data_IF_219720759777
#
_entry.id   IF_219720759777
#
_cell.length_a   1.000
_cell.length_b   1.000
_cell.length_c   1.000
_cell.angle_alpha   90.00
_cell.angle_beta   90.00
_cell.angle_gamma   90.00
#
_symmetry.space_group_name_H-M   'P 1'
#
loop_
_entity.id
_entity.type
_entity.pdbx_description
1 polymer ?
#
# COMPACT_ATOMS: atom_id res chain seq x y z
N UNK A 1 0.52 26.67 -12.65
CA UNK A 1 0.78 25.63 -12.36
C UNK A 1 1.60 25.31 -11.07
N UNK A 2 0.90 24.84 -9.97
CA UNK A 2 1.37 24.07 -8.72
C UNK A 2 2.47 23.09 -9.16
N UNK A 3 3.53 22.91 -7.69
CA UNK A 3 3.87 21.35 -8.10
C UNK A 3 2.98 20.35 -7.34
N UNK A 4 1.72 20.57 -7.02
CA UNK A 4 1.08 19.66 -6.72
C UNK A 4 0.30 19.54 -7.87
N UNK A 5 -0.25 20.23 -8.90
CA UNK A 5 -1.05 20.24 -9.93
C UNK A 5 -0.39 19.76 -11.20
N UNK A 6 1.07 19.79 -11.08
CA UNK A 6 2.04 19.02 -12.14
C UNK A 6 2.32 17.75 -11.65
N UNK A 7 2.39 17.37 -10.65
CA UNK A 7 1.97 16.15 -10.06
C UNK A 7 0.47 14.96 -10.40
N UNK A 8 -0.51 15.73 -9.65
CA UNK A 8 -1.28 15.43 -10.23
C UNK A 8 -1.87 15.03 -11.64
N UNK A 9 -1.68 15.99 -12.88
CA UNK A 9 -1.32 16.23 -14.11
C UNK A 9 -0.80 14.47 -14.37
N UNK A 10 0.56 14.86 -14.18
CA UNK A 10 1.70 13.83 -14.39
C UNK A 10 0.54 12.09 -14.04
N UNK A 11 0.09 11.83 -13.13
CA UNK A 11 -0.44 10.94 -12.46
C UNK A 11 -2.04 10.96 -13.05
N UNK A 12 -2.79 11.37 -13.56
CA UNK A 12 -3.52 11.29 -14.69
C UNK A 12 -3.22 11.00 -15.44
N UNK A 13 -2.33 11.80 -16.54
CA UNK A 13 -1.87 10.91 -18.02
C UNK A 13 -1.44 9.69 -17.62
N UNK A 14 -1.02 9.00 -16.71
CA UNK A 14 -0.38 7.95 -16.29
C UNK A 14 -1.48 6.87 -16.25
N UNK A 15 -2.32 7.00 -15.81
CA UNK A 15 -3.39 6.42 -15.47
C UNK A 15 -4.80 6.14 -16.40
N UNK A 16 -4.73 7.54 -17.50
CA UNK A 16 -5.71 7.24 -18.27
C UNK A 16 -4.88 6.49 -19.75
N UNK A 17 -3.25 6.32 -19.84
CA UNK A 17 -2.45 5.92 -20.60
C UNK A 17 -2.47 3.88 -20.32
N UNK A 18 -2.90 3.73 -19.00
CA UNK A 18 -2.79 2.55 -18.74
C UNK A 18 -4.10 2.19 -19.07
N UNK A 19 -5.30 2.69 -18.47
CA UNK A 19 -6.48 2.06 -19.06
C UNK A 19 -6.88 1.91 -20.63
N UNK A 20 -5.96 3.09 -21.19
CA UNK A 20 -6.50 2.88 -22.69
C UNK A 20 -5.15 2.08 -23.14
N UNK A 21 -4.32 1.70 -22.89
CA UNK A 21 -3.48 0.50 -23.40
C UNK A 21 -3.38 -0.73 -23.25
N UNK A 22 -4.21 -1.38 -22.04
CA UNK A 22 -4.34 -2.65 -21.18
C UNK A 22 -5.69 -2.90 -21.34
N UNK A 23 -5.68 -4.46 -21.53
CA UNK A 23 -7.14 -5.20 -21.92
C UNK A 23 -8.37 -5.58 -19.98
N UNK A 24 -7.10 -5.52 -18.98
CA UNK A 24 -7.58 -5.76 -18.19
C UNK A 24 -6.89 -5.23 -16.68
N UNK A 25 -7.06 -3.50 -16.71
CA UNK A 25 -6.08 -3.03 -15.54
C UNK A 25 -7.13 -3.01 -14.04
N UNK A 26 -6.10 -3.42 -12.75
CA UNK A 26 -7.16 -3.35 -11.89
C UNK A 26 -5.84 -2.89 -10.51
N UNK A 27 -7.26 -1.61 -9.62
CA UNK A 27 -6.03 -1.27 -8.95
C UNK A 27 -5.67 -1.94 -7.30
N UNK A 28 -4.65 -2.19 -6.59
CA UNK A 28 -4.52 -2.25 -5.62
C UNK A 28 -4.93 -1.52 -4.67
N UNK A 29 -6.00 -1.41 -3.79
CA UNK A 29 -6.39 -1.06 -3.08
C UNK A 29 -5.87 -0.97 -1.25
N UNK A 30 -4.96 -0.67 -1.07
CA UNK A 30 -4.68 -1.58 0.32
C UNK A 30 -4.77 -0.63 1.58
N UNK A 31 -6.12 0.27 1.39
CA UNK A 31 -6.27 1.38 2.77
C UNK A 31 -5.88 2.44 3.25
N UNK A 32 -4.09 2.58 2.65
CA UNK A 32 -2.99 3.25 2.73
C UNK A 32 -3.07 4.62 2.53
N UNK A 33 -2.97 5.73 2.70
CA UNK A 33 -2.68 7.09 2.81
C UNK A 33 -2.36 6.99 1.10
N UNK A 34 -1.70 6.63 0.45
CA UNK A 34 -0.26 6.82 -1.11
C UNK A 34 -2.05 5.98 -1.76
N UNK A 35 -2.52 4.89 -1.32
CA UNK A 35 -3.53 4.18 -1.84
C UNK A 35 -5.07 4.87 -2.25
N UNK A 36 -5.23 5.81 -1.23
CA UNK A 36 -6.43 6.83 -1.01
C UNK A 36 -6.31 7.94 -2.08
N UNK A 37 -4.84 8.57 -2.11
CA UNK A 37 -4.73 9.44 -2.95
C UNK A 37 -4.79 8.90 -4.25
N UNK A 38 -4.11 7.29 -4.81
CA UNK A 38 -4.09 6.93 -5.91
C UNK A 38 -5.76 6.56 -6.64
N UNK A 39 -6.11 6.33 -5.26
CA UNK A 39 -7.90 6.44 -5.53
C UNK A 39 -8.92 7.51 -5.84
N UNK A 40 -8.53 8.28 -5.61
CA UNK A 40 -9.21 9.87 -5.51
C UNK A 40 -8.47 10.57 -7.27
N UNK A 41 -7.42 10.45 -7.54
CA UNK A 41 -7.03 10.91 -8.87
C UNK A 41 -7.24 9.64 -9.90
N UNK A 42 -7.44 8.66 -9.61
CA UNK A 42 -8.20 7.54 -10.43
C UNK A 42 -9.77 8.15 -10.94
N UNK A 43 -10.39 8.40 -9.86
CA UNK A 43 -11.67 9.29 -9.86
C UNK A 43 -11.76 10.29 -10.73
N UNK A 44 -10.52 11.52 -10.01
CA UNK A 44 -10.88 12.59 -11.27
C UNK A 44 -9.90 12.22 -12.75
N UNK A 45 -9.54 11.31 -12.65
CA UNK A 45 -8.88 11.05 -14.67
C UNK A 45 -10.85 10.57 -14.97
N UNK A 46 -11.40 9.88 -14.98
CA UNK A 46 -12.61 9.29 -15.26
C UNK A 46 -13.79 10.62 -15.33
N UNK A 47 -13.85 11.26 -14.00
CA UNK A 47 -14.94 12.00 -14.14
C UNK A 47 -15.88 12.56 -15.12
N UNK A 48 -16.91 12.82 -14.87
CA UNK A 48 -17.82 12.70 -14.17
C UNK A 48 -18.13 10.63 -14.41
N UNK A 49 -17.92 9.59 -15.14
CA UNK A 49 -18.19 8.77 -15.10
C UNK A 49 -17.26 8.11 -13.83
N UNK A 50 -17.95 6.75 -13.89
CA UNK A 50 -16.92 5.66 -13.31
C UNK A 50 -15.83 5.17 -14.02
N UNK A 51 -14.31 4.64 -12.96
CA UNK A 51 -13.34 4.08 -13.45
C UNK A 51 -13.87 3.00 -14.03
N UNK A 52 -13.17 3.04 -15.05
CA UNK A 52 -13.51 1.36 -15.89
C UNK A 52 -12.71 0.13 -15.46
N UNK A 53 -12.36 -0.16 -14.33
CA UNK A 53 -11.68 -0.75 -13.48
C UNK A 53 -12.17 -1.58 -12.09
N UNK A 54 -12.02 -2.55 -11.42
CA UNK A 54 -12.24 -2.79 -10.31
C UNK A 54 -10.78 -2.58 -9.33
N UNK A 55 -11.33 -2.04 -7.91
CA UNK A 55 -10.32 -1.99 -6.47
C UNK A 55 -10.10 -3.72 -6.30
N UNK A 56 -9.08 -3.83 -5.78
CA UNK A 56 -8.24 -5.19 -5.87
C UNK A 56 -7.86 -5.24 -4.11
N UNK A 57 -8.11 -5.87 -3.44
CA UNK A 57 -7.53 -5.95 -2.65
C UNK A 57 -6.91 -7.20 -1.52
N UNK A 58 -5.99 -7.89 -1.58
CA UNK A 58 -5.37 -9.15 -0.94
C UNK A 58 -5.56 -8.80 0.17
N UNK A 59 -6.66 -9.48 0.99
CA UNK A 59 -6.57 -9.18 2.43
C UNK A 59 -5.88 -10.99 3.54
N UNK A 60 -4.86 -10.09 4.02
CA UNK A 60 -3.82 -11.32 4.43
C UNK A 60 -4.67 -11.40 6.14
N UNK A 61 -6.06 -11.61 6.62
CA UNK A 61 -6.97 -11.88 7.81
C UNK A 61 -6.26 -10.68 9.08
N UNK A 62 -5.20 -10.51 8.82
CA UNK A 62 -4.50 -9.82 9.75
C UNK A 62 -4.09 -8.09 9.67
N UNK A 63 -5.23 -7.62 9.56
CA UNK A 63 -5.61 -6.28 9.54
C UNK A 63 -6.37 -5.26 10.37
N UNK A 64 -6.28 -3.99 10.56
CA UNK A 64 -6.99 -3.43 11.77
C UNK A 64 -8.48 -3.35 11.32
N UNK A 65 -8.93 -3.49 12.12
CA UNK A 65 -10.84 -3.61 12.03
C UNK A 65 -10.89 -2.21 11.19
N UNK A 66 -10.33 -0.79 12.06
CA UNK A 66 -10.95 0.20 11.28
C UNK A 66 -10.66 0.32 9.40
N UNK A 67 -9.60 -0.15 9.27
CA UNK A 67 -8.97 -0.06 7.68
C UNK A 67 -10.25 -1.40 6.93
N UNK A 68 -10.58 -2.24 7.71
CA UNK A 68 -11.85 -2.87 6.71
C UNK A 68 -12.83 -2.55 6.83
N UNK A 69 -13.29 -1.67 7.80
CA UNK A 69 -14.64 -0.81 7.64
C UNK A 69 -14.19 0.20 6.75
N UNK A 70 -13.51 0.92 6.97
CA UNK A 70 -13.01 2.29 5.80
C UNK A 70 -12.83 1.84 4.81
N UNK A 71 -12.35 0.34 4.28
CA UNK A 71 -12.23 -0.08 2.89
C UNK A 71 -13.59 -0.33 2.17
N UNK A 72 -14.59 -0.70 2.85
CA UNK A 72 -15.80 -1.67 2.37
C UNK A 72 -16.88 -0.31 2.29
N UNK A 73 -16.99 0.40 3.48
CA UNK A 73 -17.14 2.11 3.17
C UNK A 73 -17.26 2.55 1.98
N UNK A 74 -15.88 2.93 1.72
CA UNK A 74 -15.16 3.58 0.76
C UNK A 74 -15.67 3.51 -0.24
N UNK A 75 -15.28 2.17 -0.63
CA UNK A 75 -15.92 1.03 -2.17
C UNK A 75 -16.72 1.14 -2.52
N UNK A 76 -18.17 1.05 -1.43
CA UNK A 76 -19.82 1.43 -1.49
C UNK A 76 -20.17 3.00 -1.85
N UNK A 77 -19.42 3.91 -1.46
CA UNK A 77 -19.63 4.95 -1.11
C UNK A 77 -19.52 5.67 -2.82
N UNK A 78 -18.34 5.06 -3.46
CA UNK A 78 -17.75 5.33 -4.70
C UNK A 78 -18.44 4.58 -5.90
N UNK A 79 -19.48 3.84 -5.78
CA UNK A 79 -20.11 2.74 -6.26
C UNK A 79 -19.09 1.64 -7.10
N UNK A 80 -17.89 1.50 -6.84
CA UNK A 80 -16.75 0.76 -7.42
C UNK A 80 -16.52 -0.71 -7.24
N UNK A 81 -16.47 -1.74 -7.64
CA UNK A 81 -16.51 -3.06 -7.25
C UNK A 81 -14.95 -3.28 -6.78
N UNK A 82 -14.97 -3.67 -5.47
CA UNK A 82 -13.94 -4.22 -4.88
C UNK A 82 -14.15 -5.65 -4.99
N UNK A 83 -12.76 -6.08 -5.61
CA UNK A 83 -12.47 -7.72 -5.21
C UNK A 83 -11.82 -8.09 -4.05
N UNK A 84 -11.85 -8.76 -3.12
CA UNK A 84 -10.92 -9.16 -1.74
C UNK A 84 -10.64 -10.22 -1.88
N UNK A 85 -9.49 -10.61 -1.97
CA UNK A 85 -9.09 -11.71 -2.44
C UNK A 85 -7.90 -12.66 -1.11
N UNK A 86 -8.66 -13.66 -0.58
CA UNK A 86 -7.46 -14.61 0.24
C UNK A 86 -7.12 -15.55 -0.24
N UNK A 87 -5.51 -16.06 0.29
CA UNK A 87 -4.84 -17.12 0.48
C UNK A 87 -5.74 -18.29 0.87
N UNK A 88 -6.00 -19.33 0.48
CA UNK A 88 -6.78 -20.40 0.63
C UNK A 88 -6.06 -21.33 1.91
N UNK A 89 -4.40 -21.05 1.65
CA UNK A 89 -3.63 -21.68 3.21
C UNK A 89 -3.57 -21.11 3.84
N UNK A 90 -3.68 -19.59 4.04
CA UNK A 90 -3.89 -18.92 5.36
C UNK A 90 -5.10 -19.91 6.47
N UNK A 91 -6.04 -20.19 6.03
CA UNK A 91 -6.99 -21.15 6.44
C UNK A 91 -6.07 -23.03 7.21
N UNK A 92 -5.99 -22.98 6.01
CA UNK A 92 -5.75 -24.20 5.83
C UNK A 92 -4.51 -24.64 7.07
N UNK A 93 -3.69 -23.56 7.16
CA UNK A 93 -2.30 -23.70 8.02
C UNK A 93 -2.59 -22.85 9.47
N UNK A 94 -3.43 -22.30 9.47
CA UNK A 94 -4.28 -21.14 10.85
C UNK A 94 -3.31 -20.35 10.77
N UNK A 95 -2.80 -19.79 9.90
CA UNK A 95 -1.83 -18.86 9.51
C UNK A 95 -1.64 -17.70 10.88
N UNK A 96 -0.56 -17.19 11.05
CA UNK A 96 -0.67 -16.20 12.25
C UNK A 96 0.82 -15.56 12.26
N UNK A 97 1.13 -14.17 12.16
CA UNK A 97 2.47 -13.47 12.50
C UNK A 97 2.98 -13.89 13.94
N UNK A 98 2.17 -14.51 14.80
CA UNK A 98 3.08 -14.28 16.03
C UNK A 98 3.64 -15.88 16.09
N UNK A 99 2.84 -16.74 15.52
CA UNK A 99 3.09 -18.78 15.51
C UNK A 99 4.46 -18.85 13.97
N UNK A 100 4.16 -18.23 13.36
CA UNK A 100 4.82 -18.12 11.86
C UNK A 100 5.86 -17.24 11.42
N UNK A 101 5.55 -16.49 12.39
CA UNK A 101 6.92 -15.21 12.20
C UNK A 101 6.25 -14.23 10.65
N UNK A 102 6.96 -13.24 11.09
CA UNK A 102 6.42 -12.30 9.83
C UNK A 102 6.63 -12.33 8.34
N UNK A 103 8.17 -13.25 8.54
CA UNK A 103 8.16 -13.51 6.83
C UNK A 103 7.41 -14.41 5.97
N UNK A 104 7.20 -15.60 6.85
CA UNK A 104 6.15 -16.25 6.92
C UNK A 104 5.01 -16.26 6.25
N UNK A 105 4.71 -15.09 7.41
CA UNK A 105 3.09 -14.50 7.34
C UNK A 105 3.03 -14.17 6.28
N UNK A 106 3.72 -13.04 5.74
CA UNK A 106 4.01 -11.76 4.61
C UNK A 106 4.22 -12.88 3.11
N UNK A 107 4.98 -13.88 2.85
CA UNK A 107 5.34 -14.66 1.77
C UNK A 107 3.65 -15.07 1.22
N UNK A 108 3.01 -15.76 2.30
CA UNK A 108 2.16 -16.68 1.73
C UNK A 108 0.62 -16.02 1.95
N UNK A 109 0.54 -15.16 2.65
CA UNK A 109 -0.55 -14.22 3.07
C UNK A 109 -0.67 -13.00 1.49
N UNK A 110 0.34 -12.29 1.43
CA UNK A 110 0.95 -10.96 0.62
C UNK A 110 1.01 -11.88 -0.67
N UNK A 111 2.18 -11.96 -0.60
CA UNK A 111 3.34 -12.22 -1.91
C UNK A 111 2.47 -13.35 -2.75
N UNK A 112 1.86 -14.60 -2.14
CA UNK A 112 1.64 -15.56 -2.99
C UNK A 112 -0.21 -15.33 -3.33
N UNK A 113 -0.47 -14.56 -1.91
CA UNK A 113 -2.05 -14.37 -2.26
C UNK A 113 -2.07 -13.30 -3.87
N UNK A 114 -1.02 -12.31 -3.44
CA UNK A 114 -1.25 -11.29 -4.67
C UNK A 114 -0.94 -12.30 -6.21
N UNK A 115 0.66 -12.97 -6.31
CA UNK A 115 0.42 -13.97 -7.23
C UNK A 115 -1.09 -14.43 -8.06
N UNK A 116 -1.36 -15.16 -6.73
CA UNK A 116 -2.54 -16.42 -7.25
C UNK A 116 -3.93 -15.57 -7.65
N UNK A 117 -4.20 -14.41 -7.11
CA UNK A 117 -5.29 -13.31 -7.64
C UNK A 117 -4.60 -12.96 -8.87
N UNK A 118 -3.50 -12.27 -9.11
CA UNK A 118 -3.14 -11.62 -10.45
C UNK A 118 -3.85 -13.14 -11.22
N UNK A 119 -2.90 -14.03 -11.64
CA UNK A 119 -3.67 -15.56 -12.06
C UNK A 119 -4.74 -15.44 -12.46
N UNK A 120 -5.29 -15.70 -11.20
CA UNK A 120 -6.97 -15.72 -11.45
C UNK A 120 -7.89 -14.99 -12.20
N UNK A 121 -7.68 -13.67 -12.33
CA UNK A 121 -8.02 -12.64 -12.92
C UNK A 121 -7.80 -12.01 -13.91
N UNK A 122 -6.36 -12.96 -14.63
CA UNK A 122 -5.85 -12.59 -15.58
C UNK A 122 -5.77 -10.79 -15.61
N UNK A 123 -5.45 -10.13 -14.28
CA UNK A 123 -5.13 -8.90 -14.85
C UNK A 123 -3.60 -8.49 -15.42
N UNK A 124 -3.49 -7.98 -17.03
CA UNK A 124 -2.32 -7.64 -16.94
C UNK A 124 -1.42 -6.21 -16.78
N UNK A 125 -1.91 -5.05 -16.18
CA UNK A 125 -1.77 -3.86 -15.37
C UNK A 125 -2.27 -4.02 -13.89
N UNK A 126 -1.37 -3.73 -13.03
CA UNK A 126 -2.08 -3.52 -11.77
C UNK A 126 -1.40 -2.27 -11.25
N UNK A 127 -2.19 -1.08 -11.00
CA UNK A 127 -1.73 0.05 -10.42
C UNK A 127 -1.80 0.60 -8.62
N UNK A 128 -0.03 0.39 -8.16
CA UNK A 128 -0.10 0.36 -7.37
C UNK A 128 0.34 2.04 -6.25
N UNK A 129 0.20 1.94 -5.11
CA UNK A 129 0.73 3.41 -4.28
C UNK A 129 2.16 3.43 -4.13
N UNK A 130 3.12 3.14 -4.80
CA UNK A 130 4.62 2.80 -4.57
C UNK A 130 4.79 4.24 -4.79
N UNK A 131 6.23 5.04 -3.99
CA UNK A 131 7.05 6.19 -4.59
C UNK A 131 8.40 5.85 -4.57
N UNK A 132 9.23 6.53 -5.21
CA UNK A 132 10.33 6.29 -4.95
C UNK A 132 11.27 6.99 -3.50
N UNK A 133 10.36 7.59 -3.31
CA UNK A 133 10.93 8.46 -2.04
C UNK A 133 10.83 7.52 -0.71
N UNK A 134 10.20 6.27 -0.87
CA UNK A 134 9.56 5.56 0.50
C UNK A 134 11.04 4.46 1.24
N UNK A 135 12.31 4.21 -0.23
CA UNK A 135 13.30 3.43 0.18
C UNK A 135 13.94 3.39 -1.51
N UNK A 136 15.42 3.20 -0.83
CA UNK A 136 16.54 2.80 -2.42
C UNK A 136 15.55 1.50 -2.95
N UNK A 137 15.43 0.71 -2.86
CA UNK A 137 14.91 -0.22 -3.96
C UNK A 137 13.58 0.47 -4.72
N UNK A 138 12.93 1.02 -4.05
CA UNK A 138 11.71 1.69 -5.10
C UNK A 138 12.13 2.81 -6.11
N UNK A 139 13.38 3.34 -5.79
CA UNK A 139 14.16 4.65 -6.69
C UNK A 139 14.97 3.95 -7.84
N UNK A 140 15.14 2.66 -7.73
CA UNK A 140 14.99 1.76 -9.06
C UNK A 140 14.08 1.33 -9.62
N UNK A 141 12.90 1.78 -9.60
CA UNK A 141 11.53 0.99 -10.17
C UNK A 141 11.18 2.25 -10.87
N UNK A 142 10.91 1.82 -12.33
CA UNK A 142 10.19 2.49 -12.96
C UNK A 142 8.32 2.51 -12.99
N UNK A 143 8.26 3.49 -13.86
CA UNK A 143 6.53 3.90 -13.36
C UNK A 143 5.52 2.48 -14.20
N UNK A 144 6.18 2.00 -15.23
CA UNK A 144 5.84 1.03 -15.97
C UNK A 144 6.84 -0.16 -15.01
N UNK A 145 6.75 -0.65 -14.49
CA UNK A 145 7.36 -1.94 -13.76
C UNK A 145 7.23 -3.35 -14.23
N UNK A 146 7.68 -3.89 -15.35
CA UNK A 146 7.72 -5.15 -15.65
C UNK A 146 7.54 -6.07 -15.18
N UNK A 147 7.15 -7.55 -15.07
CA UNK A 147 7.13 -8.47 -14.27
C UNK A 147 7.18 -9.80 -15.40
N UNK A 148 7.54 -10.43 -15.32
CA UNK A 148 7.84 -12.07 -16.15
C UNK A 148 6.67 -12.55 -15.83
N UNK A 149 6.10 -13.87 -16.56
CA UNK A 149 5.37 -14.92 -16.50
C UNK A 149 5.16 -15.50 -14.59
N UNK A 150 6.23 -15.31 -13.98
CA UNK A 150 6.73 -16.03 -12.52
C UNK A 150 6.39 -14.12 -11.26
N UNK A 151 5.78 -12.84 -12.23
CA UNK A 151 5.14 -11.93 -11.64
C UNK A 151 6.67 -11.52 -10.95
N UNK A 152 8.57 -12.04 -11.73
CA UNK A 152 9.47 -11.22 -10.76
C UNK A 152 9.73 -10.02 -11.55
N UNK A 153 10.05 -9.24 -10.68
CA UNK A 153 10.42 -8.31 -11.19
C UNK A 153 12.56 -8.24 -11.55
N UNK A 154 12.56 -8.22 -12.91
CA UNK A 154 14.42 -7.93 -13.11
C UNK A 154 14.72 -6.48 -13.21
N UNK A 155 15.60 -5.70 -12.77
CA UNK A 155 15.73 -4.38 -12.57
C UNK A 155 16.63 -4.28 -14.21
N UNK A 156 17.32 -4.99 -14.58
CA UNK A 156 17.91 -4.88 -16.18
C UNK A 156 17.23 -4.68 -17.18
N UNK A 157 15.50 -5.55 -17.00
CA UNK A 157 15.09 -5.95 -18.75
C UNK A 157 14.15 -4.99 -18.17
N UNK A 158 14.10 -3.63 -17.82
CA UNK A 158 13.25 -2.38 -17.64
C UNK A 158 13.21 -1.51 -18.71
N UNK A 159 12.11 -1.21 -19.34
CA UNK A 159 11.77 -0.19 -20.86
C UNK A 159 12.61 1.11 -20.05
N UNK A 160 12.85 2.14 -21.10
CA UNK A 160 13.20 3.66 -20.57
C UNK A 160 12.21 4.41 -20.33
N UNK A 161 11.52 5.13 -19.97
CA UNK A 161 10.72 6.23 -19.86
C UNK A 161 11.80 7.15 -20.09
N UNK A 162 12.01 7.63 -21.42
CA UNK A 162 12.21 9.11 -21.93
C UNK A 162 10.67 10.16 -22.12
N UNK A 163 11.35 11.43 -21.75
CA UNK A 163 10.11 12.27 -22.11
C UNK A 163 9.06 11.88 -21.36
N UNK A 164 8.32 10.98 -20.88
CA UNK A 164 6.83 10.33 -20.14
C UNK A 164 6.19 9.68 -20.99
N UNK A 165 7.17 9.33 -21.89
CA UNK A 165 6.71 7.90 -22.95
C UNK A 165 6.64 7.11 -22.41
N UNK A 166 5.52 6.27 -22.20
CA UNK A 166 5.00 4.86 -21.24
C UNK A 166 4.54 4.07 -22.98
N UNK A 167 5.61 2.44 -22.31
CA UNK A 167 5.28 1.58 -23.72
C UNK A 167 4.87 0.37 -22.51
N UNK A 168 3.46 -0.01 -22.72
CA UNK A 168 3.28 -0.94 -22.02
C UNK A 168 2.76 -2.38 -22.54
N UNK A 169 3.19 -2.57 -24.21
CA UNK A 169 3.60 -3.80 -24.88
C UNK A 169 4.49 -4.75 -23.84
N UNK A 170 3.56 -5.73 -24.07
CA UNK A 170 4.43 -7.17 -23.09
C UNK A 170 3.93 -8.33 -23.89
N UNK A 171 4.59 -9.47 -23.41
CA UNK A 171 4.11 -10.85 -23.93
C UNK A 171 2.83 -11.72 -23.26
N UNK A 172 2.73 -12.83 -23.68
CA UNK A 172 1.42 -13.56 -22.70
C UNK A 172 2.20 -13.71 -21.33
N UNK A 173 1.19 -13.62 -20.49
CA UNK A 173 2.18 -13.73 -19.41
C UNK A 173 2.69 -13.25 -18.14
N UNK A 174 3.28 -12.01 -19.30
CA UNK A 174 3.72 -10.91 -18.35
C UNK A 174 2.89 -10.00 -18.11
N UNK A 175 3.39 -9.13 -16.94
CA UNK A 175 1.99 -7.96 -16.50
C UNK A 175 3.04 -6.95 -15.87
N UNK A 176 2.72 -5.66 -15.74
CA UNK A 176 3.30 -4.50 -15.22
C UNK A 176 2.35 -4.24 -13.96
N UNK A 177 3.48 -3.79 -13.06
CA UNK A 177 3.17 -2.74 -11.92
C UNK A 177 3.24 -1.72 -12.50
N UNK A 178 1.90 -0.52 -12.00
CA UNK A 178 1.95 0.69 -12.28
C UNK A 178 1.92 1.38 -11.13
N UNK A 179 3.23 2.67 -11.26
CA UNK A 179 3.19 3.54 -10.14
C UNK A 179 3.12 5.07 -10.19
N UNK A 180 1.86 5.39 -10.25
CA UNK A 180 1.70 7.12 -10.62
C UNK A 180 2.07 7.68 -9.97
N UNK A 181 2.57 7.22 -8.40
CA UNK A 181 3.08 8.20 -7.53
C UNK A 181 4.24 8.23 -7.43
N UNK A 182 4.97 7.52 -8.40
CA UNK A 182 6.42 7.10 -8.13
C UNK A 182 7.27 8.46 -7.81
N UNK A 183 6.76 9.51 -8.86
CA UNK A 183 7.51 11.10 -8.40
C UNK A 183 7.00 11.69 -7.15
N UNK A 184 6.05 11.57 -6.82
CA UNK A 184 5.79 12.75 -5.19
C UNK A 184 6.49 11.44 -3.79
N UNK A 185 6.63 12.75 -3.06
CA UNK A 185 7.12 12.31 -1.90
C UNK A 185 6.05 12.31 -0.72
N UNK A 186 6.28 11.78 0.76
CA UNK A 186 5.35 11.79 2.00
C UNK A 186 4.80 12.95 2.19
N UNK A 187 5.53 14.10 2.11
CA UNK A 187 4.87 15.46 2.13
C UNK A 187 3.97 15.86 1.22
N UNK A 188 4.24 15.56 0.26
CA UNK A 188 3.10 15.68 -1.27
C UNK A 188 2.04 15.30 -1.22
N UNK A 189 2.00 13.44 -0.70
CA UNK A 189 0.88 12.63 -0.17
C UNK A 189 0.27 13.56 1.00
N UNK A 190 0.58 14.09 2.04
CA UNK A 190 0.04 14.40 2.95
C UNK A 190 -0.57 16.26 3.04
N UNK A 191 0.04 16.89 1.89
CA UNK A 191 -0.37 18.34 1.14
C UNK A 191 -1.60 18.16 0.65
N UNK A 192 -1.60 17.24 -0.49
CA UNK A 192 -2.48 16.50 -1.49
C UNK A 192 -3.43 15.93 -0.98
N UNK A 193 -3.73 15.56 0.09
CA UNK A 193 -4.86 14.62 1.37
C UNK A 193 -5.71 15.88 1.61
N UNK A 194 -4.64 16.72 2.32
CA UNK A 194 -5.22 18.64 3.01
C UNK A 194 -5.92 19.00 1.90
N UNK A 195 -5.10 19.57 0.83
CA UNK A 195 -5.76 20.20 -0.64
C UNK A 195 -6.88 19.89 -1.19
N UNK A 196 -7.12 18.68 -1.38
CA UNK A 196 -8.34 17.62 -1.66
C UNK A 196 -9.07 17.47 -1.12
N UNK A 197 -9.16 17.69 0.60
CA UNK A 197 -9.73 16.78 1.08
C UNK A 197 -10.31 15.47 1.78
N UNK A 198 -9.18 14.79 0.96
CA UNK A 198 -9.48 13.41 0.91
C UNK A 198 -9.50 12.39 2.11
N UNK A 199 -10.56 11.88 1.93
CA UNK A 199 -10.61 10.70 3.55
C UNK A 199 -9.87 9.85 3.79
N UNK A 200 -9.12 9.32 4.71
CA UNK A 200 -8.27 8.40 5.39
C UNK A 200 -8.84 7.95 6.33
N UNK A 201 -7.89 6.68 6.48
CA UNK A 201 -8.52 5.81 7.52
C UNK A 201 -7.85 6.82 9.24
N UNK A 202 -9.09 6.65 10.05
CA UNK A 202 -8.17 6.98 11.40
C UNK A 202 -7.25 6.93 12.15
N UNK A 203 -6.68 5.82 11.52
CA UNK A 203 -5.43 5.31 12.66
C UNK A 203 -4.48 6.29 12.25
N UNK A 204 -4.45 7.12 11.06
CA UNK A 204 -3.62 8.22 10.86
C UNK A 204 -2.99 9.45 11.90
N UNK A 205 -4.36 9.42 12.37
CA UNK A 205 -4.70 10.92 13.52
C UNK A 205 -4.13 10.16 15.05
N UNK A 206 -3.47 11.15 16.03
CA UNK A 206 -3.49 10.79 17.12
C UNK A 206 -4.61 10.09 17.65
N UNK A 207 -4.57 9.05 18.83
CA UNK A 207 -5.75 8.88 19.37
C UNK A 207 -5.59 8.02 20.50
N UNK A 208 -5.99 8.34 21.88
CA UNK A 208 -5.78 7.28 23.38
C UNK A 208 -5.87 5.37 22.88
N UNK A 209 -4.97 5.06 22.55
CA UNK A 209 -5.25 3.81 22.16
C UNK A 209 -4.45 2.35 22.82
N UNK A 210 -4.91 1.16 23.22
CA UNK A 210 -4.35 0.07 23.90
C UNK A 210 -3.21 -0.58 23.00
N UNK A 211 -1.83 -0.16 23.27
CA UNK A 211 -1.10 -0.50 22.77
C UNK A 211 0.63 -1.57 24.00
N UNK A 212 0.92 -2.62 22.91
CA UNK A 212 1.85 -3.36 23.81
C UNK A 212 3.38 -3.25 23.32
N UNK A 213 4.40 -3.26 23.97
CA UNK A 213 5.90 -3.08 23.37
C UNK A 213 5.79 -5.13 22.79
N UNK A 214 6.54 -4.59 21.60
CA UNK A 214 6.42 -6.22 20.94
C UNK A 214 7.80 -6.00 20.25
N UNK A 215 8.52 -6.89 20.05
CA UNK A 215 9.80 -6.71 18.63
C UNK A 215 10.34 -5.25 18.64
N UNK A 216 10.29 -4.58 19.58
CA UNK A 216 10.75 -2.82 19.75
C UNK A 216 10.01 -2.25 19.20
N UNK A 217 8.71 -2.38 19.05
CA UNK A 217 7.56 -1.98 17.97
C UNK A 217 6.40 -1.91 19.15
N UNK A 218 5.54 -0.57 19.28
CA UNK A 218 4.40 -0.56 19.65
C UNK A 218 3.13 -1.03 18.86
N UNK A 219 2.78 -1.99 19.18
CA UNK A 219 1.47 -2.72 18.37
C UNK A 219 0.41 -2.35 18.98
N UNK A 220 -1.16 -2.54 18.45
CA UNK A 220 -2.06 -1.81 18.60
C UNK A 220 -2.95 -3.22 19.34
N UNK A 221 -3.09 -2.95 20.46
CA UNK A 221 -4.08 -4.51 20.78
C UNK A 221 -5.73 -4.07 20.29
N UNK A 222 -5.74 -5.11 19.30
CA UNK A 222 -7.23 -4.60 18.28
C UNK A 222 -7.79 -6.21 18.45
N UNK A 223 -7.11 -7.27 18.24
CA UNK A 223 -7.25 -8.43 17.66
C UNK A 223 -7.26 -9.63 18.80
N UNK A 224 -8.53 -9.97 19.30
CA UNK A 224 -9.00 -11.23 20.13
C UNK A 224 -7.69 -12.69 19.88
N UNK A 225 -7.29 -12.63 18.66
CA UNK A 225 -6.28 -13.70 18.32
C UNK A 225 -4.71 -12.98 18.45
N UNK A 226 -4.74 -12.07 19.60
CA UNK A 226 -3.27 -11.60 20.48
C UNK A 226 -2.93 -12.89 21.00
N UNK A 227 -2.00 -12.73 21.35
CA UNK A 227 -1.51 -13.80 22.51
C UNK A 227 -2.08 -12.84 23.89
N UNK A 228 -2.82 -13.74 24.91
CA UNK A 228 -3.12 -12.84 25.89
C UNK A 228 -2.10 -12.72 26.90
N UNK A 229 -1.20 -13.54 26.54
CA UNK A 229 -0.19 -13.03 27.69
C UNK A 229 0.44 -11.34 27.12
N UNK A 230 0.58 -11.28 26.26
CA UNK A 230 0.79 -10.09 25.65
C UNK A 230 0.00 -8.79 25.50
N UNK A 231 -1.16 -9.66 25.88
CA UNK A 231 -2.33 -8.12 25.82
C UNK A 231 -2.60 -8.01 27.12
N UNK A 232 -2.19 -8.53 27.92
CA UNK A 232 -2.47 -7.85 29.27
C UNK A 232 -1.25 -6.85 30.11
N UNK A 233 -0.30 -6.84 29.05
CA UNK A 233 0.65 -5.76 29.35
C UNK A 233 0.21 -4.39 28.19
N UNK A 234 -1.07 -4.18 28.07
CA UNK A 234 -1.37 -2.73 26.89
C UNK A 234 -1.49 -1.94 27.86
N UNK A 235 -1.20 -0.92 27.48
CA UNK A 235 -0.79 0.71 28.53
C UNK A 235 -1.75 1.24 27.41
N UNK A 236 -2.57 2.20 27.73
CA UNK A 236 -3.33 3.48 27.08
C UNK A 236 -2.20 4.46 26.96
N UNK A 237 -1.77 4.70 25.12
CA UNK A 237 -0.65 5.73 24.97
C UNK A 237 -1.60 6.35 23.92
N UNK A 238 -1.17 7.56 23.78
CA UNK A 238 -1.73 8.61 22.49
C UNK A 238 -0.72 8.13 21.47
N UNK A 239 -1.06 7.45 20.36
CA UNK A 239 -0.14 6.96 19.59
C UNK A 239 -1.23 7.50 17.76
N UNK A 240 -0.29 7.50 17.01
CA UNK A 240 -0.51 7.42 15.82
C UNK A 240 -0.16 6.49 14.60
N UNK A 241 -0.47 6.30 13.58
CA UNK A 241 0.09 5.38 12.50
C UNK A 241 1.02 5.92 11.41
N UNK A 242 1.78 6.07 11.04
CA UNK A 242 2.62 6.51 9.76
C UNK A 242 2.25 6.14 8.51
N UNK A 243 2.17 4.59 8.76
CA UNK A 243 1.82 3.89 7.49
C UNK A 243 1.00 2.24 7.99
N UNK A 244 -0.16 1.83 7.25
CA UNK A 244 -0.84 1.03 7.36
C UNK A 244 -0.02 -0.20 7.03
N UNK A 245 -0.27 -0.87 7.41
CA UNK A 245 -0.02 -2.96 6.52
C UNK A 245 -0.60 -3.95 7.49
N UNK A 246 -0.48 -4.74 8.17
CA UNK A 246 -0.43 -5.89 8.54
C UNK A 246 -0.78 -5.82 10.21
N UNK A 247 -1.69 -6.20 10.86
CA UNK A 247 -1.89 -5.50 11.76
C UNK A 247 -0.50 -5.28 13.24
N UNK A 248 -0.11 -6.67 13.30
CA UNK A 248 1.08 -6.86 14.32
C UNK A 248 2.25 -6.73 13.63
N UNK A 249 2.53 -6.25 12.71
CA UNK A 249 3.76 -5.68 11.85
C UNK A 249 3.97 -4.34 11.94
N UNK A 250 2.72 -3.94 11.99
CA UNK A 250 2.76 -2.64 11.97
C UNK A 250 3.01 -1.74 13.14
N UNK A 251 3.97 -0.97 13.55
CA UNK A 251 4.00 0.05 14.93
C UNK A 251 3.06 1.55 14.46
N UNK A 252 3.25 1.44 15.72
CA UNK A 252 2.53 3.05 16.11
C UNK A 252 3.76 3.92 16.71
N UNK A 253 3.66 5.03 16.77
CA UNK A 253 4.14 6.19 17.42
C UNK A 253 3.81 6.62 18.17
N UNK A 254 4.48 7.04 19.20
CA UNK A 254 3.83 8.36 20.21
C UNK A 254 3.61 9.51 19.10
N UNK A 255 2.50 10.39 19.35
CA UNK A 255 2.49 11.51 18.53
C UNK A 255 1.07 12.34 18.91
N UNK A 256 1.01 13.57 19.42
CA UNK A 256 -0.14 14.37 19.51
C UNK A 256 -0.95 14.80 17.93
N UNK A 257 -0.43 14.36 17.18
CA UNK A 257 -1.20 15.36 15.73
C UNK A 257 -2.72 14.30 15.36
N UNK A 258 -3.24 15.04 15.62
CA UNK A 258 -4.74 15.00 15.47
C UNK A 258 -5.33 15.32 14.63
N UNK A 259 -4.40 15.40 13.69
CA UNK A 259 -5.49 16.44 12.18
C UNK A 259 -4.55 16.51 11.17
N UNK A 260 -4.64 16.83 9.88
CA UNK A 260 -3.29 16.91 8.86
C UNK A 260 -2.81 17.52 9.00
N UNK A 261 -3.26 18.93 9.25
CA UNK A 261 -1.55 19.97 9.51
C UNK A 261 -0.93 19.74 10.48
N UNK A 262 -1.39 19.01 11.71
CA UNK A 262 -0.32 18.70 12.24
C UNK A 262 0.34 17.60 12.05
N UNK A 263 -0.05 16.85 11.62
CA UNK A 263 0.48 15.48 10.40
C UNK A 263 1.99 16.40 9.82
N UNK A 264 1.67 17.34 8.94
CA UNK A 264 2.09 17.91 8.01
C UNK A 264 3.61 18.62 8.88
N UNK A 265 3.22 19.37 9.85
CA UNK A 265 4.42 19.59 10.53
C UNK A 265 5.22 18.99 11.45
N UNK A 266 4.40 17.80 12.10
CA UNK A 266 5.47 16.58 12.51
C UNK A 266 6.24 16.54 11.49
N UNK A 267 6.05 16.16 10.58
CA UNK A 267 7.08 15.02 9.33
C UNK A 267 7.70 16.60 8.36
N UNK A 268 7.39 17.63 8.69
CA UNK A 268 8.45 18.75 8.34
C UNK A 268 9.66 18.85 9.47
N UNK A 269 9.24 18.30 10.87
CA UNK A 269 10.38 18.18 11.90
C UNK A 269 10.91 17.11 11.98
N UNK A 270 10.54 15.71 10.76
CA UNK A 270 11.03 14.40 11.35
C UNK A 270 12.31 14.30 10.25
N UNK A 271 13.04 13.65 10.77
CA UNK A 271 14.71 13.36 10.34
C UNK A 271 14.40 11.60 9.63
N UNK A 272 13.51 10.94 10.03
CA UNK A 272 13.33 9.83 9.81
C UNK A 272 12.31 9.44 8.72
N UNK A 273 12.54 8.37 8.34
CA UNK A 273 11.36 7.42 6.79
C UNK A 273 10.50 7.26 7.45
N UNK A 274 9.38 7.27 6.69
CA UNK A 274 7.82 6.71 6.96
C UNK A 274 8.11 5.24 7.45
N UNK A 275 9.20 4.29 6.97
CA UNK A 275 9.01 2.72 7.26
C UNK A 275 9.89 2.49 8.47
N UNK A 276 10.54 3.50 9.09
CA UNK A 276 11.37 3.45 10.19
C UNK A 276 9.81 2.69 11.14
N UNK A 277 9.90 1.92 12.22
CA UNK A 277 8.86 0.66 12.90
C UNK A 277 8.48 -0.61 12.55
N UNK A 278 8.37 -0.63 10.98
CA UNK A 278 7.94 -1.87 10.72
C UNK A 278 8.83 -2.99 11.40
N UNK A 279 7.90 -3.98 11.46
CA UNK A 279 9.00 -5.44 12.18
C UNK A 279 9.44 -6.14 10.84
N UNK A 280 8.98 -6.02 9.46
CA UNK A 280 8.97 -6.62 8.72
C UNK A 280 10.24 -5.75 7.88
N UNK A 281 10.66 -4.89 8.31
CA UNK A 281 11.89 -3.98 7.07
C UNK A 281 13.14 -4.25 8.22
N UNK A 282 13.32 -4.79 9.37
CA UNK A 282 14.54 -5.50 10.73
C UNK A 282 14.63 -6.59 10.28
N UNK A 283 14.50 -7.56 9.28
CA UNK A 283 14.64 -9.09 9.06
C UNK A 283 16.23 -9.05 8.26
N UNK A 284 16.24 -8.07 7.41
CA UNK A 284 17.82 -8.17 6.57
C UNK A 284 17.87 -6.84 5.38
N UNK A 285 19.01 -6.68 5.53
CA UNK A 285 19.63 -5.76 4.55
C UNK A 285 19.37 -5.80 3.24
N UNK A 286 18.78 -5.13 1.87
CA UNK A 286 18.05 -5.06 0.91
C UNK A 286 17.01 -6.75 0.94
N UNK A 287 16.05 -6.66 2.13
CA UNK A 287 14.87 -7.13 2.09
C UNK A 287 14.07 -7.22 1.03
N UNK A 288 13.51 -6.28 0.86
CA UNK A 288 12.45 -5.31 -0.48
C UNK A 288 12.86 -5.71 -1.78
N UNK A 289 14.43 -5.89 -1.95
CA UNK A 289 14.69 -5.97 -3.29
C UNK A 289 14.63 -7.44 -3.90
N UNK A 290 15.24 -8.35 -2.71
CA UNK A 290 14.80 -9.79 -2.69
C UNK A 290 13.46 -10.21 -3.10
N UNK A 291 12.30 -9.30 -1.95
CA UNK A 291 10.98 -9.57 -1.75
C UNK A 291 10.82 -9.30 -3.57
N UNK A 292 11.08 -8.38 -4.07
CA UNK A 292 10.35 -8.03 -5.06
C UNK A 292 10.80 -8.93 -6.36
N UNK A 293 11.62 -9.43 -6.27
CA UNK A 293 12.51 -10.72 -7.22
C UNK A 293 11.28 -11.98 -7.05
N UNK A 294 10.88 -12.10 -5.91
CA UNK A 294 10.42 -13.09 -5.66
C UNK A 294 8.30 -12.73 -5.79
N UNK A 295 8.60 -11.39 -6.58
CA UNK A 295 7.09 -11.18 -6.75
C UNK A 295 6.14 -10.09 -5.91
N UNK A 296 7.18 -10.06 -4.48
CA UNK A 296 6.50 -8.95 -3.74
C UNK A 296 6.02 -7.38 -4.70
N UNK A 297 4.70 -6.97 -3.58
CA UNK A 297 4.63 -5.67 -4.54
C UNK A 297 5.41 -4.41 -3.81
#
# INVERSE_FOLDING_TARGET
MTHLDFLESESIHIIREVVAEFEKPAMLYSVGKDSSVMLHLLQKAFYPSLPPLPLVHVDTTWKFKEMIEFRDKRAKELGMELIVYQNPKIKELNLSPFTHGSSMHTDISKTQGLKQMLDLYQFDAVFGGARRDEEKSRAKERIYSFRDENHSWDPKNQRPELWDIYNGRHKKGESIRVFPLSNWTELDIWQYIYKENISIPSLYFAKKRPVVEYMGAKILVDDERMPKELAKNAKEELVRFRTLGCYPLTGAINSSASNILEIIEELLLSKTSERQGRLIDTDEEASMEKKKKEGYF
#
